data_IF_178331682522
#
_entry.id   IF_178331682522
#
_cell.length_a   1.000
_cell.length_b   1.000
_cell.length_c   1.000
_cell.angle_alpha   90.00
_cell.angle_beta   90.00
_cell.angle_gamma   90.00
#
_symmetry.space_group_name_H-M   'P 1'
#
loop_
_entity.id
_entity.type
_entity.pdbx_description
1 polymer ?
#
# COMPACT_ATOMS: atom_id res chain seq x y z
N UNK A 1 -34.21 14.15 -40.03
CA UNK A 1 -32.89 13.76 -39.37
C UNK A 1 -32.98 11.76 -39.56
N UNK A 2 -32.07 11.53 -39.84
CA UNK A 2 -31.90 9.75 -40.44
C UNK A 2 -30.99 9.51 -39.22
N UNK A 3 -31.53 8.51 -37.97
CA UNK A 3 -30.06 8.48 -37.68
C UNK A 3 -29.30 6.81 -38.23
N UNK A 4 -27.86 6.93 -38.21
CA UNK A 4 -27.11 6.27 -38.91
C UNK A 4 -27.86 4.53 -37.75
N UNK A 5 -27.75 3.71 -38.70
CA UNK A 5 -27.51 2.27 -37.98
C UNK A 5 -26.26 1.79 -37.28
N UNK A 6 -26.35 1.31 -36.37
CA UNK A 6 -25.32 0.91 -35.71
C UNK A 6 -24.67 -0.69 -36.79
N UNK A 7 -23.61 -0.74 -36.65
CA UNK A 7 -22.98 -2.11 -37.37
C UNK A 7 -23.32 -3.19 -36.46
N UNK A 8 -23.84 -4.18 -36.77
CA UNK A 8 -24.29 -5.36 -36.43
C UNK A 8 -22.55 -5.85 -36.13
N UNK A 9 -21.91 -5.95 -34.82
CA UNK A 9 -20.70 -6.89 -34.77
C UNK A 9 -21.10 -8.31 -35.10
N UNK A 10 -20.60 -9.36 -35.75
CA UNK A 10 -20.07 -10.44 -36.30
C UNK A 10 -19.73 -11.01 -34.86
N UNK A 11 -20.86 -11.78 -33.98
CA UNK A 11 -19.80 -12.89 -32.81
C UNK A 11 -19.10 -13.20 -33.42
N UNK A 12 -17.59 -13.43 -33.84
CA UNK A 12 -17.01 -14.39 -34.39
C UNK A 12 -16.57 -16.02 -33.44
N UNK A 13 -17.46 -16.87 -33.40
CA UNK A 13 -17.06 -18.06 -32.27
C UNK A 13 -15.99 -18.90 -32.97
N UNK A 14 -15.22 -18.43 -32.00
CA UNK A 14 -13.38 -19.34 -32.33
C UNK A 14 -13.77 -20.81 -31.68
N UNK A 15 -13.59 -21.56 -32.09
CA UNK A 15 -14.24 -23.27 -32.00
C UNK A 15 -12.56 -23.44 -31.71
N UNK A 16 -11.75 -23.40 -30.29
CA UNK A 16 -10.80 -24.06 -29.73
C UNK A 16 -11.18 -25.30 -28.97
N UNK A 17 -9.81 -26.15 -29.06
CA UNK A 17 -9.58 -27.28 -27.87
C UNK A 17 -9.89 -27.12 -26.27
N UNK A 18 -11.12 -27.32 -25.64
CA UNK A 18 -10.63 -26.95 -24.39
C UNK A 18 -9.51 -26.96 -23.45
N UNK A 19 -8.30 -28.52 -23.90
CA UNK A 19 -7.43 -28.49 -23.26
C UNK A 19 -6.16 -27.80 -23.62
N UNK A 20 -6.55 -26.92 -25.29
CA UNK A 20 -5.65 -25.95 -25.57
C UNK A 20 -5.91 -24.69 -24.75
N UNK A 21 -6.78 -24.26 -24.33
CA UNK A 21 -7.45 -23.27 -23.31
C UNK A 21 -6.68 -23.25 -22.15
N UNK A 22 -6.97 -24.70 -21.32
CA UNK A 22 -6.81 -25.22 -20.03
C UNK A 22 -4.93 -24.61 -20.22
N UNK A 23 -4.05 -25.26 -21.35
CA UNK A 23 -3.11 -24.48 -21.10
C UNK A 23 -2.29 -23.79 -21.33
N UNK A 24 -3.21 -22.58 -22.00
CA UNK A 24 -2.74 -21.12 -22.39
C UNK A 24 -3.55 -20.44 -21.03
N UNK A 25 -4.21 -20.47 -20.51
CA UNK A 25 -4.85 -19.65 -19.77
C UNK A 25 -3.69 -20.09 -18.40
N UNK A 26 -3.21 -20.90 -18.26
CA UNK A 26 -2.44 -20.91 -17.04
C UNK A 26 -0.82 -20.62 -17.21
N UNK A 27 -0.11 -20.87 -18.57
CA UNK A 27 1.12 -20.57 -18.68
C UNK A 27 1.48 -18.75 -18.96
N UNK A 28 0.09 -17.95 -19.68
CA UNK A 28 0.38 -17.33 -20.67
C UNK A 28 -0.85 -16.08 -20.54
N UNK A 29 -1.47 -16.50 -18.84
CA UNK A 29 -2.55 -15.64 -18.76
C UNK A 29 -1.47 -14.51 -18.21
N UNK A 30 -2.02 -13.14 -18.11
CA UNK A 30 -1.83 -12.02 -17.57
C UNK A 30 -1.68 -11.65 -16.22
N UNK A 31 -2.70 -12.95 -15.68
CA UNK A 31 -2.64 -13.43 -14.60
C UNK A 31 -2.41 -14.30 -13.73
N UNK A 32 -1.22 -15.12 -14.20
CA UNK A 32 -0.34 -16.00 -13.97
C UNK A 32 1.01 -15.57 -13.47
N UNK A 33 1.42 -15.98 -12.14
CA UNK A 33 2.16 -15.69 -11.81
C UNK A 33 3.50 -16.73 -11.50
N UNK A 34 4.85 -16.82 -11.68
CA UNK A 34 5.55 -17.60 -11.89
C UNK A 34 5.89 -18.21 -10.46
N UNK A 35 6.28 -19.10 -10.27
CA UNK A 35 7.36 -19.47 -8.92
C UNK A 35 7.75 -18.36 -8.37
N UNK A 36 9.26 -17.87 -9.07
CA UNK A 36 9.83 -16.88 -8.54
C UNK A 36 9.01 -15.39 -8.15
N UNK A 37 8.07 -14.77 -9.18
CA UNK A 37 7.02 -13.89 -8.79
C UNK A 37 6.33 -14.22 -7.69
N UNK A 38 5.83 -15.39 -7.50
CA UNK A 38 5.33 -15.89 -5.99
C UNK A 38 6.14 -15.38 -4.68
N UNK A 39 7.34 -15.79 -4.61
CA UNK A 39 8.48 -15.74 -3.50
C UNK A 39 8.60 -14.41 -3.36
N UNK A 40 8.93 -13.84 -4.32
CA UNK A 40 9.63 -12.45 -4.74
C UNK A 40 8.13 -11.69 -3.85
N UNK A 41 7.20 -12.00 -4.37
CA UNK A 41 5.81 -11.10 -3.27
C UNK A 41 5.42 -11.63 -1.83
N UNK A 42 5.94 -12.78 -1.53
CA UNK A 42 5.69 -13.52 -0.22
C UNK A 42 7.03 -12.61 0.67
N UNK A 43 8.08 -12.29 0.10
CA UNK A 43 9.23 -11.74 0.49
C UNK A 43 9.32 -10.33 0.74
N UNK A 44 8.66 -9.66 -0.02
CA UNK A 44 8.16 -8.33 0.09
C UNK A 44 7.12 -8.15 1.01
N UNK A 45 5.54 -9.16 1.18
CA UNK A 45 4.78 -9.04 1.63
C UNK A 45 5.39 -9.51 3.43
N UNK A 46 6.23 -10.16 3.49
CA UNK A 46 6.86 -10.15 5.09
C UNK A 46 7.43 -8.88 5.42
N UNK A 47 8.14 -8.47 4.42
CA UNK A 47 8.95 -7.24 5.09
C UNK A 47 7.82 -6.02 4.97
N UNK A 48 6.95 -5.74 4.43
CA UNK A 48 5.69 -4.88 4.54
C UNK A 48 5.35 -5.39 5.65
N UNK A 49 5.25 -6.17 6.14
CA UNK A 49 4.08 -6.86 7.87
C UNK A 49 5.14 -6.33 8.85
N UNK A 50 6.72 -6.81 8.53
CA UNK A 50 7.70 -6.18 9.58
C UNK A 50 7.46 -4.69 9.84
N UNK A 51 7.37 -3.84 8.69
CA UNK A 51 7.25 -2.34 8.74
C UNK A 51 6.24 -2.30 9.37
N UNK A 52 5.27 -1.90 8.85
CA UNK A 52 4.10 -2.20 9.98
C UNK A 52 3.49 -2.67 11.18
N UNK A 53 4.61 -3.66 11.20
CA UNK A 53 4.54 -3.78 12.95
C UNK A 53 5.37 -2.82 13.54
N UNK A 54 6.60 -2.58 12.82
CA UNK A 54 7.26 -1.16 13.62
C UNK A 54 6.65 -0.15 13.66
N UNK A 55 6.03 0.45 12.42
CA UNK A 55 5.37 1.57 12.58
C UNK A 55 4.22 1.61 13.64
N UNK A 56 3.37 0.47 13.63
CA UNK A 56 2.27 0.33 14.89
C UNK A 56 2.80 0.69 16.30
N UNK A 57 3.96 0.02 16.29
CA UNK A 57 4.86 -0.27 17.62
C UNK A 57 5.00 1.22 18.36
N UNK A 58 6.17 1.94 17.25
CA UNK A 58 6.68 3.53 17.33
C UNK A 58 5.18 4.32 17.46
N UNK A 59 4.40 4.38 16.71
CA UNK A 59 3.24 4.88 16.94
C UNK A 59 2.29 4.90 18.11
N UNK A 60 2.26 4.05 18.87
CA UNK A 60 1.55 3.56 20.51
C UNK A 60 2.91 4.36 21.71
N UNK A 61 3.96 3.99 21.27
CA UNK A 61 5.06 4.44 22.26
C UNK A 61 5.55 6.09 22.47
N UNK A 62 5.66 6.80 21.21
CA UNK A 62 5.62 7.93 20.63
C UNK A 62 4.58 9.32 20.61
N UNK A 63 3.48 8.56 19.78
CA UNK A 63 2.93 9.57 19.06
C UNK A 63 1.60 10.16 20.34
N UNK A 64 1.08 11.08 20.10
CA UNK A 64 -0.20 10.84 20.96
C UNK A 64 -1.17 10.42 20.27
N UNK A 65 -2.52 10.36 21.48
CA UNK A 65 -3.68 9.96 20.67
C UNK A 65 -4.65 10.30 19.59
N UNK A 66 -3.94 11.77 19.41
CA UNK A 66 -4.40 12.38 18.12
C UNK A 66 -3.57 12.51 16.99
N UNK A 67 -2.20 12.09 17.26
CA UNK A 67 -1.74 12.60 16.09
C UNK A 67 -1.41 10.87 15.59
N UNK A 68 -1.69 9.77 16.25
CA UNK A 68 -2.24 8.74 16.13
C UNK A 68 -3.32 8.73 15.36
N UNK A 69 -4.49 9.15 15.52
CA UNK A 69 -5.61 8.71 14.90
C UNK A 69 -5.70 10.00 13.50
N UNK A 70 -4.79 10.87 12.93
CA UNK A 70 -4.55 11.69 12.17
C UNK A 70 -4.00 10.62 11.40
N UNK A 71 -2.90 10.25 11.62
CA UNK A 71 -2.31 8.89 10.71
C UNK A 71 -2.52 8.14 10.63
N UNK A 72 -3.96 7.11 11.12
CA UNK A 72 -4.66 6.45 10.99
C UNK A 72 -5.86 6.86 10.00
N UNK A 73 -6.48 7.97 9.86
CA UNK A 73 -7.26 8.19 9.35
C UNK A 73 -6.71 8.94 7.61
N UNK A 74 -5.58 9.66 8.08
CA UNK A 74 -5.19 9.96 6.36
C UNK A 74 -3.86 8.70 5.65
N UNK A 75 -3.29 7.72 6.30
CA UNK A 75 -2.25 7.25 5.92
C UNK A 75 -2.96 5.14 5.76
N UNK A 76 -3.91 4.71 6.48
CA UNK A 76 -4.32 3.98 6.61
C UNK A 76 -5.66 3.91 5.86
N UNK A 77 -6.62 4.74 6.15
CA UNK A 77 -8.07 4.57 5.66
C UNK A 77 -8.14 5.90 4.32
N UNK A 78 -6.76 6.34 3.97
CA UNK A 78 -6.65 6.64 2.34
C UNK A 78 -7.44 8.24 2.69
N UNK A 79 -7.89 8.67 3.39
CA UNK A 79 -8.87 9.95 3.42
C UNK A 79 -8.44 11.00 3.72
N UNK A 80 -8.89 12.05 2.28
CA UNK A 80 -7.97 13.32 2.21
C UNK A 80 -8.11 14.24 4.06
N UNK A 81 -7.04 15.26 3.90
CA UNK A 81 -7.08 16.08 5.25
C UNK A 81 -8.03 16.81 5.27
N UNK A 82 -8.63 17.36 4.38
CA UNK A 82 -10.08 18.10 4.75
C UNK A 82 -10.95 17.11 5.50
N UNK A 83 -11.37 15.82 5.31
CA UNK A 83 -12.48 14.85 5.96
C UNK A 83 -11.95 14.62 6.67
N UNK A 84 -10.47 14.25 6.90
CA UNK A 84 -9.80 14.19 8.80
C UNK A 84 -9.91 15.39 9.76
N UNK A 85 -9.81 16.54 9.10
CA UNK A 85 -9.84 18.04 9.65
C UNK A 85 -11.82 17.86 10.11
N UNK A 86 -12.76 17.75 9.09
CA UNK A 86 -14.31 17.66 9.31
C UNK A 86 -14.47 16.89 10.26
N UNK A 87 -13.58 15.45 10.26
CA UNK A 87 -14.35 14.57 11.52
C UNK A 87 -13.75 14.67 13.10
N UNK A 88 -12.74 15.40 13.23
CA UNK A 88 -12.03 15.57 14.42
C UNK A 88 -12.20 17.16 14.55
N UNK A 89 -13.37 17.96 13.74
CA UNK A 89 -13.64 19.17 14.62
C UNK A 89 -13.03 20.39 14.52
N UNK A 90 -11.66 20.14 13.75
CA UNK A 90 -10.50 20.88 13.95
C UNK A 90 -9.97 21.54 12.38
N UNK A 91 -9.34 22.71 12.69
CA UNK A 91 -8.76 23.30 11.16
C UNK A 91 -7.74 22.59 10.24
N UNK A 92 -7.89 22.78 9.01
CA UNK A 92 -6.79 21.60 8.15
C UNK A 92 -5.55 21.73 8.67
N UNK A 93 -5.52 22.88 8.97
CA UNK A 93 -3.53 23.13 9.08
C UNK A 93 -3.23 22.19 10.41
N UNK A 94 -4.41 22.45 11.18
CA UNK A 94 -4.01 21.57 12.88
C UNK A 94 -3.43 20.17 12.28
N UNK A 95 -4.56 19.12 11.39
CA UNK A 95 -4.30 18.44 10.82
C UNK A 95 -2.63 17.96 10.43
N UNK A 96 -2.32 19.19 9.32
CA UNK A 96 -0.92 19.25 8.69
C UNK A 96 -0.14 19.37 9.62
N UNK A 97 -0.12 19.96 10.52
CA UNK A 97 1.33 20.00 11.80
C UNK A 97 1.53 18.99 12.63
N UNK A 98 0.02 18.46 12.71
CA UNK A 98 -0.16 16.98 13.17
C UNK A 98 0.46 16.06 12.58
N UNK A 99 0.03 15.77 11.62
CA UNK A 99 0.77 14.52 10.36
C UNK A 99 2.47 15.01 10.39
N UNK A 100 2.70 16.29 10.27
CA UNK A 100 4.26 16.70 10.42
C UNK A 100 5.43 15.98 11.23
N UNK A 101 4.25 16.72 12.91
CA UNK A 101 5.00 16.16 13.81
C UNK A 101 5.43 14.75 13.96
N UNK A 102 3.92 13.92 13.65
CA UNK A 102 3.93 12.71 14.06
C UNK A 102 5.00 12.03 13.32
N UNK A 103 5.04 12.27 11.84
CA UNK A 103 5.58 11.80 10.75
C UNK A 103 7.21 12.25 10.97
N UNK A 104 7.41 13.26 11.71
CA UNK A 104 8.89 13.73 12.23
C UNK A 104 9.37 13.24 13.40
N UNK A 105 8.51 12.58 14.37
CA UNK A 105 8.61 11.37 15.36
C UNK A 105 9.28 10.24 14.87
N UNK A 106 8.64 10.00 14.00
CA UNK A 106 9.05 8.63 13.32
C UNK A 106 10.18 8.28 12.44
N UNK A 107 10.50 9.19 11.86
CA UNK A 107 11.44 9.41 11.54
C UNK A 107 13.07 9.48 12.34
N UNK A 108 12.85 10.15 13.32
CA UNK A 108 13.68 10.33 14.41
C UNK A 108 13.66 8.62 15.08
N UNK A 109 12.57 8.34 15.39
CA UNK A 109 12.60 7.19 16.15
C UNK A 109 13.29 5.74 14.96
N UNK A 110 13.06 6.14 13.91
CA UNK A 110 13.51 5.06 12.97
C UNK A 110 15.38 4.99 12.50
N UNK A 111 16.06 6.53 13.22
CA UNK A 111 17.52 6.90 13.19
C UNK A 111 17.99 6.54 14.40
N UNK A 112 17.12 6.13 15.75
CA UNK A 112 17.95 6.41 16.44
C UNK A 112 17.30 4.77 17.41
N UNK A 113 16.69 3.65 16.82
CA UNK A 113 16.75 2.91 16.84
C UNK A 113 17.47 1.61 17.03
N UNK A 114 18.13 0.76 17.51
CA UNK A 114 19.14 0.12 17.43
C UNK A 114 18.98 -1.33 17.03
N UNK A 115 19.59 -1.92 16.61
CA UNK A 115 19.35 -3.40 16.02
C UNK A 115 18.65 -4.18 16.43
N UNK A 116 17.71 -4.18 17.31
CA UNK A 116 17.51 -5.35 18.73
C UNK A 116 15.90 -6.12 18.29
N UNK A 117 15.93 -5.79 17.07
CA UNK A 117 14.57 -6.40 16.79
C UNK A 117 14.73 -6.45 15.02
N UNK A 118 13.91 -7.74 14.87
CA UNK A 118 13.38 -7.62 13.19
C UNK A 118 13.12 -6.72 12.60
N UNK A 119 12.04 -6.06 13.10
CA UNK A 119 11.29 -4.76 12.69
C UNK A 119 12.53 -3.74 12.51
N UNK A 120 13.29 -3.76 13.64
CA UNK A 120 13.95 -2.40 13.13
C UNK A 120 15.25 -2.56 11.63
N UNK A 121 15.60 -3.77 12.18
CA UNK A 121 16.43 -4.50 10.63
C UNK A 121 15.45 -4.05 9.55
N UNK A 122 14.51 -4.14 9.34
CA UNK A 122 13.78 -4.52 7.94
C UNK A 122 13.68 -2.42 7.71
N UNK A 123 13.35 -1.69 8.91
CA UNK A 123 13.54 -0.36 8.38
C UNK A 123 15.10 -0.07 8.10
N UNK A 124 15.57 -0.33 8.98
CA UNK A 124 17.07 0.22 8.44
C UNK A 124 17.29 -0.33 7.28
N UNK A 125 16.92 -1.73 6.34
CA UNK A 125 16.97 -1.96 4.75
C UNK A 125 16.35 -1.31 4.38
N UNK A 126 15.14 -0.78 4.87
CA UNK A 126 13.95 0.11 3.90
C UNK A 126 14.55 1.73 3.55
N UNK A 127 15.49 2.09 4.81
CA UNK A 127 15.94 3.44 4.84
C UNK A 127 17.28 3.24 3.59
N UNK A 128 18.26 2.45 3.96
CA UNK A 128 19.16 2.00 2.52
C UNK A 128 18.72 2.22 1.63
N UNK A 129 17.58 1.54 0.78
CA UNK A 129 16.77 1.51 -0.23
C UNK A 129 17.01 2.50 -0.73
N UNK A 130 16.20 3.20 -0.14
CA UNK A 130 15.57 4.73 -0.59
C UNK A 130 16.74 6.17 -0.58
N UNK A 131 18.38 5.83 -0.38
CA UNK A 131 19.02 6.47 -0.21
C UNK A 131 19.76 5.88 -1.58
N UNK A 132 19.51 4.95 -2.14
CA UNK A 132 20.42 4.14 -3.78
C UNK A 132 19.57 5.13 -4.95
#
# INVERSE_FOLDING_TARGET
>A
MRLRQARHCRKMEFTCDPHVLAKAAFARSPWHETGEEIADALEASTEKALLLRWVRREMRRRLSPRECRYLEEHYFCALPVATVARRNGVHRMSVYRGLRRAIGKLQRAARENGRDTPEDEAVLRAIKNRTR
#
